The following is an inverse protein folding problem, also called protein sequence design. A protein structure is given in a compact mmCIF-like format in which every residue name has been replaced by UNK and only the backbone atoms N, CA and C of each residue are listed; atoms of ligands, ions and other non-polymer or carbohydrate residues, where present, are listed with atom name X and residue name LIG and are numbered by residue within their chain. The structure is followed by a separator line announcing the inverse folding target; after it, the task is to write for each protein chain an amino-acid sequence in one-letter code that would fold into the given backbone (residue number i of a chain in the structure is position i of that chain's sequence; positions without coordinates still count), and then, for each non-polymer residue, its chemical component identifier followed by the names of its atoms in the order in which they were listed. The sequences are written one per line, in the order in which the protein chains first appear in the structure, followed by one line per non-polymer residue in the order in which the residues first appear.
data_IF_673871649042
#
_entry.id   IF_673871649042
#
_cell.length_a   1.000
_cell.length_b   1.000
_cell.length_c   1.000
_cell.angle_alpha   90.00
_cell.angle_beta   90.00
_cell.angle_gamma   90.00
#
_symmetry.space_group_name_H-M   'P 1'
#
loop_
_entity.id
_entity.type
_entity.pdbx_description
1 polymer ?
#
# COMPACT_ATOMS: atom_id res chain seq x y z
N UNK A 1 22.06 0.22 5.21
CA UNK A 1 20.89 0.71 4.72
C UNK A 1 19.50 1.10 4.82
N UNK A 2 19.49 2.29 5.40
CA UNK A 2 17.41 1.99 5.58
C UNK A 2 16.80 2.32 4.49
N UNK A 3 15.95 1.41 4.16
CA UNK A 3 14.96 1.04 2.90
C UNK A 3 14.58 2.36 3.24
N UNK A 4 14.93 3.11 2.46
CA UNK A 4 14.03 4.36 1.78
C UNK A 4 12.71 4.11 1.26
N UNK A 5 11.91 4.10 2.19
CA UNK A 5 10.16 3.79 1.96
C UNK A 5 10.05 4.23 0.73
N UNK A 6 9.68 2.90 0.00
CA UNK A 6 8.94 3.18 -0.88
C UNK A 6 8.82 4.59 -1.85
N UNK A 7 8.92 4.93 -2.83
CA UNK A 7 8.23 6.09 -3.69
C UNK A 7 6.80 6.06 -3.29
N UNK A 8 6.27 6.70 -2.29
CA UNK A 8 4.50 6.17 -2.03
C UNK A 8 4.44 7.97 -1.90
N UNK A 9 3.39 7.84 -3.32
CA UNK A 9 2.45 8.43 -3.55
C UNK A 9 1.59 8.78 -2.69
N UNK A 10 0.79 10.62 -2.93
CA UNK A 10 -0.31 10.84 -2.21
C UNK A 10 -1.41 9.72 -2.27
N UNK A 11 -2.49 9.47 -1.35
CA UNK A 11 -3.26 8.63 -1.86
C UNK A 11 -4.56 9.66 -2.10
N UNK A 12 -5.08 11.01 -1.42
CA UNK A 12 -6.00 11.66 -1.95
C UNK A 12 -4.94 12.68 -2.98
N UNK A 13 -5.28 13.38 -3.90
CA UNK A 13 -5.36 14.85 -4.47
C UNK A 13 -5.28 16.38 -3.63
N UNK A 14 -4.65 16.29 -3.12
CA UNK A 14 -4.73 17.87 -2.11
C UNK A 14 -3.39 19.00 -1.91
N UNK A 15 -3.76 20.02 -1.65
CA UNK A 15 -2.81 21.07 -1.78
C UNK A 15 -2.02 21.62 -0.28
N UNK A 16 -2.53 20.73 0.60
CA UNK A 16 -1.51 20.63 1.94
C UNK A 16 -0.91 19.71 2.10
N UNK A 17 0.41 19.48 3.02
CA UNK A 17 1.42 18.52 3.49
C UNK A 17 0.33 18.00 4.56
N UNK A 18 -0.74 17.50 4.60
CA UNK A 18 -1.06 16.89 5.72
C UNK A 18 -2.24 15.82 4.90
N UNK A 19 -1.72 14.49 4.29
CA UNK A 19 -2.14 13.66 3.72
C UNK A 19 -1.99 12.21 4.01
N UNK A 20 -3.10 11.52 3.79
CA UNK A 20 -2.08 10.09 3.68
C UNK A 20 -1.68 9.86 2.35
N UNK A 21 -0.79 8.47 3.14
CA UNK A 21 -0.02 8.16 1.76
C UNK A 21 -0.54 7.10 1.00
N UNK A 22 -0.51 6.65 -0.28
CA UNK A 22 -1.26 5.81 -0.60
C UNK A 22 -0.59 4.33 -0.38
N UNK A 23 0.22 4.03 0.63
CA UNK A 23 0.39 3.07 1.21
C UNK A 23 -0.86 2.87 2.18
N UNK A 24 -1.03 4.03 3.28
CA UNK A 24 -1.74 3.92 4.44
C UNK A 24 -3.21 3.72 4.11
N UNK A 25 -3.48 4.14 2.96
CA UNK A 25 -4.85 3.90 2.24
C UNK A 25 -4.68 2.82 1.67
N UNK A 26 -4.01 1.61 1.16
CA UNK A 26 -4.06 0.62 0.74
C UNK A 26 -3.63 -0.01 2.19
N UNK A 27 -2.89 -0.09 2.79
CA UNK A 27 -3.07 -0.64 4.38
C UNK A 27 -4.55 -0.60 5.15
N UNK A 28 -5.19 0.60 4.70
CA UNK A 28 -6.57 1.46 5.54
C UNK A 28 -7.30 0.00 5.10
N UNK A 29 -7.69 0.02 3.74
CA UNK A 29 -8.56 -0.88 2.97
C UNK A 29 -8.55 -2.59 3.35
N UNK A 30 -7.45 -2.52 3.16
CA UNK A 30 -6.84 -4.40 3.98
C UNK A 30 -7.53 -4.68 4.96
N UNK A 31 -7.25 -3.50 6.47
CA UNK A 31 -8.01 -3.52 8.02
C UNK A 31 -9.64 -3.53 7.32
N UNK A 32 -9.77 -2.60 6.70
CA UNK A 32 -11.68 -2.34 6.18
C UNK A 32 -12.21 -3.88 6.07
N UNK A 33 -11.33 -4.37 5.05
CA UNK A 33 -11.54 -5.82 4.82
C UNK A 33 -11.57 -6.85 5.64
N UNK A 34 -10.36 -6.86 6.85
CA UNK A 34 -10.27 -7.78 7.43
C UNK A 34 -11.39 -7.31 8.62
N UNK A 35 -11.94 -6.09 8.94
CA UNK A 35 -12.67 -5.61 10.35
C UNK A 35 -14.06 -5.92 9.17
N UNK A 36 -14.22 -6.78 8.19
CA UNK A 36 -15.89 -6.63 7.66
C UNK A 36 -16.47 -8.37 7.99
N UNK A 37 -15.29 -8.83 8.55
CA UNK A 37 -15.30 -10.43 9.27
C UNK A 37 -15.58 -10.38 10.79
N UNK A 38 -16.36 -11.10 11.21
CA UNK A 38 -16.48 -10.48 13.30
C UNK A 38 -15.25 -11.40 13.32
N UNK A 39 -14.01 -11.84 12.64
CA UNK A 39 -12.37 -12.16 12.91
C UNK A 39 -11.79 -11.59 14.10
N UNK A 40 -12.16 -10.00 14.20
CA UNK A 40 -11.09 -9.15 14.98
C UNK A 40 -12.06 -9.71 16.11
N UNK A 41 -11.77 -10.15 17.51
CA UNK A 41 -12.27 -9.93 19.13
C UNK A 41 -12.09 -8.30 19.14
N UNK A 42 -13.09 -7.70 20.15
CA UNK A 42 -12.37 -6.96 20.97
C UNK A 42 -11.55 -7.21 22.18
N UNK A 43 -11.61 -8.69 22.31
CA UNK A 43 -10.12 -9.21 23.33
C UNK A 43 -9.16 -9.22 22.92
N UNK A 44 -9.01 -9.07 21.57
CA UNK A 44 -7.50 -9.54 20.67
C UNK A 44 -6.58 -8.58 21.68
N UNK A 45 -5.45 -9.96 22.09
CA UNK A 45 -4.25 -9.18 22.89
C UNK A 45 -3.44 -7.74 21.88
N UNK A 46 -2.74 -7.07 22.42
CA UNK A 46 -1.84 -5.94 21.62
C UNK A 46 -0.79 -7.17 20.55
N UNK A 47 -0.31 -7.95 20.94
CA UNK A 47 0.75 -8.57 20.10
C UNK A 47 0.06 -9.36 19.06
N UNK A 48 -1.03 -9.47 18.88
CA UNK A 48 -2.27 -9.82 17.65
C UNK A 48 -2.54 -8.60 17.11
N UNK A 49 -2.66 -7.23 17.30
CA UNK A 49 -3.09 -6.29 16.63
C UNK A 49 -1.96 -5.84 16.31
N UNK A 50 -0.44 -6.16 16.50
CA UNK A 50 0.77 -5.40 16.19
C UNK A 50 1.18 -6.02 14.82
N UNK A 51 0.75 -7.77 14.96
CA UNK A 51 0.97 -8.31 13.91
C UNK A 51 0.25 -8.06 12.30
N UNK A 52 -1.32 -7.87 12.73
CA UNK A 52 -2.36 -7.12 11.81
C UNK A 52 -2.16 -5.74 11.49
N UNK A 53 -1.32 -5.19 11.92
CA UNK A 53 -0.50 -3.81 11.50
C UNK A 53 0.14 -4.10 10.39
N UNK A 54 1.21 -4.75 10.92
CA UNK A 54 2.41 -5.16 10.37
C UNK A 54 1.93 -5.91 8.85
N UNK A 55 1.20 -7.36 9.06
CA UNK A 55 0.65 -7.33 7.98
C UNK A 55 -0.07 -6.62 6.57
N UNK A 56 -0.69 -5.53 7.36
CA UNK A 56 -1.61 -5.12 6.25
C UNK A 56 -0.41 -3.79 5.84
N UNK A 57 0.32 -3.37 6.38
CA UNK A 57 1.81 -2.29 5.64
C UNK A 57 2.17 -3.44 4.92
N UNK A 58 2.69 -4.92 5.01
CA UNK A 58 3.31 -5.63 4.17
C UNK A 58 2.54 -6.00 3.33
N UNK A 59 1.22 -5.88 3.15
CA UNK A 59 0.34 -6.16 1.61
C UNK A 59 0.21 -4.53 1.17
N UNK A 60 0.36 -3.53 1.60
CA UNK A 60 -0.11 -2.25 0.89
C UNK A 60 1.78 -2.43 0.02
N UNK A 61 2.87 -2.41 1.03
CA UNK A 61 4.01 -2.23 0.43
C UNK A 61 4.12 -3.06 -1.16
N UNK A 62 3.63 -4.41 -1.30
CA UNK A 62 3.43 -5.42 -1.98
C UNK A 62 2.59 -5.10 -3.37
N UNK A 63 1.27 -3.93 -2.98
CA UNK A 63 0.68 -3.70 -4.04
C UNK A 63 1.31 -2.27 -4.72
N UNK A 64 2.25 -1.52 -3.78
CA UNK A 64 2.97 -0.19 -4.17
C UNK A 64 3.83 -1.50 -5.32
N UNK A 65 4.66 -1.84 -4.88
CA UNK A 65 5.87 -2.72 -6.03
C UNK A 65 5.35 -3.01 -6.93
N UNK A 66 4.34 -3.52 -6.97
CA UNK A 66 3.47 -4.61 -8.15
C UNK A 66 3.14 -3.37 -8.94
N UNK A 67 2.67 -2.40 -8.56
CA UNK A 67 2.17 -1.34 -9.59
C UNK A 67 3.78 -0.28 -10.20
N UNK A 68 4.72 -0.19 -9.44
CA UNK A 68 5.72 0.26 -9.80
C UNK A 68 6.43 -0.76 -10.87
N UNK A 69 6.35 -2.12 -10.77
CA UNK A 69 6.89 -2.84 -11.53
C UNK A 69 6.48 -2.90 -13.38
N UNK A 70 4.68 -2.66 -12.98
CA UNK A 70 3.98 -2.53 -13.70
C UNK A 70 4.52 -1.11 -15.32
N UNK A 71 4.63 0.19 -14.43
CA UNK A 71 4.71 1.42 -14.82
C UNK A 71 6.56 0.83 -15.51
N UNK A 72 7.30 0.35 -14.77
CA UNK A 72 8.64 0.01 -15.74
C UNK A 72 8.41 -0.55 -16.51
N UNK A 73 7.16 -1.66 -16.76
CA UNK A 73 7.22 -2.41 -17.76
C UNK A 73 6.42 -1.49 -18.95
N UNK A 74 5.64 -0.80 -18.41
CA UNK A 74 4.73 0.15 -19.47
C UNK A 74 5.89 1.09 -19.76
N UNK A 75 6.81 2.03 -19.11
CA UNK A 75 7.70 2.70 -19.78
C UNK A 75 8.57 1.97 -20.75
N UNK A 76 8.90 1.00 -20.29
CA UNK A 76 9.99 0.06 -21.14
C UNK A 76 8.95 0.05 -22.28
N UNK A 77 8.25 -0.21 -22.72
CA UNK A 77 7.66 -0.56 -24.07
C UNK A 77 7.23 0.70 -24.70
N UNK A 78 7.00 1.82 -24.23
CA UNK A 78 6.81 2.97 -24.74
C UNK A 78 8.02 3.23 -24.78
N UNK A 79 9.08 3.32 -24.58
CA UNK A 79 10.79 3.28 -25.10
C UNK A 79 11.14 2.32 -26.39
N UNK A 80 9.89 1.43 -26.36
CA UNK A 80 10.46 0.33 -27.62
C UNK A 80 9.58 0.55 -28.64
N UNK A 81 8.72 1.72 -28.55
CA UNK A 81 8.34 1.74 -29.84
C UNK A 81 7.84 0.94 -30.67
N UNK A 82 6.94 0.06 -30.02
CA UNK A 82 5.30 -0.85 -30.61
C UNK A 82 4.41 0.05 -30.62
N UNK A 83 4.42 0.89 -31.54
CA UNK A 83 3.01 1.58 -32.43
C UNK A 83 2.50 0.10 -32.96
N UNK A 84 1.00 0.23 -32.69
CA UNK A 84 -0.03 -0.76 -33.43
C UNK A 84 -0.85 0.55 -34.28
#
# INVERSE_FOLDING_TARGET
MAYNKLNNPRAFPGNTNFGMSLRDYFAGQALAGDMADDFLSNDASSEFLEERAQFYYRLADAMLKARAEEEALSSTGAMMGFSV
#
